data_IF_532830941629
#
_entry.id   IF_532830941629
#
_cell.length_a   1.000
_cell.length_b   1.000
_cell.length_c   1.000
_cell.angle_alpha   90.00
_cell.angle_beta   90.00
_cell.angle_gamma   90.00
#
_symmetry.space_group_name_H-M   'P 1'
#
loop_
_entity.id
_entity.type
_entity.pdbx_description
1 polymer ?
#
# COMPACT_ATOMS: atom_id res chain seq x y z
N UNK A 1 -24.21 -2.59 -34.54
CA UNK A 1 -25.70 -2.77 -33.88
C UNK A 1 -24.61 -1.66 -32.74
N UNK A 2 -25.65 -0.09 -32.24
CA UNK A 2 -25.25 0.88 -31.69
C UNK A 2 -26.33 0.78 -30.42
N UNK A 3 -25.53 0.03 -29.44
CA UNK A 3 -26.54 0.46 -28.25
C UNK A 3 -26.30 1.73 -27.87
N UNK A 4 -28.08 1.64 -26.74
CA UNK A 4 -28.48 3.00 -26.33
C UNK A 4 -27.54 3.51 -25.80
N UNK A 5 -27.03 5.24 -25.97
CA UNK A 5 -25.83 5.83 -25.08
C UNK A 5 -26.90 5.53 -23.55
N UNK A 6 -27.94 5.56 -23.30
CA UNK A 6 -27.96 5.55 -21.63
C UNK A 6 -27.83 4.19 -21.13
N UNK A 7 -27.40 3.13 -21.88
CA UNK A 7 -27.08 1.76 -21.39
C UNK A 7 -25.92 1.75 -21.25
N UNK A 8 -24.90 2.68 -21.68
CA UNK A 8 -23.33 2.72 -22.16
C UNK A 8 -23.08 3.52 -20.83
N UNK A 9 -23.89 4.27 -20.08
CA UNK A 9 -23.35 5.18 -19.00
C UNK A 9 -23.99 4.74 -18.11
N UNK A 10 -25.27 3.92 -17.59
CA UNK A 10 -24.95 2.92 -16.73
C UNK A 10 -24.15 1.77 -16.27
N UNK A 11 -23.75 1.15 -17.27
CA UNK A 11 -22.64 0.23 -17.04
C UNK A 11 -21.84 0.94 -16.70
N UNK A 12 -20.88 2.32 -16.79
CA UNK A 12 -19.83 2.87 -16.77
C UNK A 12 -20.12 2.72 -15.37
N UNK A 13 -21.00 3.62 -14.62
CA UNK A 13 -21.41 3.59 -13.11
C UNK A 13 -21.47 2.55 -11.92
N UNK A 14 -21.79 1.12 -13.06
CA UNK A 14 -21.84 -0.13 -12.19
C UNK A 14 -20.23 -0.13 -11.84
N UNK A 15 -19.25 -0.27 -13.40
CA UNK A 15 -17.96 -0.54 -13.33
C UNK A 15 -17.23 0.25 -12.24
N UNK A 16 -17.66 1.91 -12.24
CA UNK A 16 -16.87 2.72 -11.05
C UNK A 16 -17.69 2.67 -9.74
N UNK A 17 -18.50 1.75 -9.03
CA UNK A 17 -18.88 0.94 -7.69
C UNK A 17 -18.13 -0.05 -7.50
N UNK A 18 -18.25 -0.77 -8.57
CA UNK A 18 -17.32 -1.99 -8.90
C UNK A 18 -15.45 -1.27 -8.00
N UNK A 19 -14.71 -0.80 -9.16
CA UNK A 19 -13.68 -0.08 -8.86
C UNK A 19 -13.71 0.60 -7.35
N UNK A 20 -13.91 1.05 -6.89
CA UNK A 20 -14.36 2.31 -5.27
C UNK A 20 -14.48 0.75 -4.27
N UNK A 21 -15.30 -0.61 -4.65
CA UNK A 21 -15.24 -1.70 -3.68
C UNK A 21 -13.97 -2.32 -3.48
N UNK A 22 -13.48 -2.78 -5.32
CA UNK A 22 -12.09 -2.67 -4.70
C UNK A 22 -11.01 -2.13 -4.39
N UNK A 23 -10.60 -1.07 -4.47
CA UNK A 23 -9.69 -0.37 -3.92
C UNK A 23 -10.20 -0.41 -2.14
N UNK A 24 -11.77 -0.25 -1.38
CA UNK A 24 -11.96 -0.30 -0.50
C UNK A 24 -11.36 -1.74 0.22
N UNK A 25 -11.39 -2.87 -0.79
CA UNK A 25 -11.03 -4.36 -0.29
C UNK A 25 -9.42 -3.67 -0.69
N UNK A 26 -8.96 -3.87 -1.29
CA UNK A 26 -7.64 -3.44 -1.43
C UNK A 26 -6.50 -2.54 0.42
N UNK A 27 -7.42 -1.79 0.63
CA UNK A 27 -7.55 -0.84 1.35
C UNK A 27 -7.30 -1.60 3.34
N UNK A 28 -8.16 -2.54 3.08
CA UNK A 28 -8.56 -3.16 4.36
C UNK A 28 -7.82 -4.52 4.39
N UNK A 29 -7.04 -4.99 3.40
CA UNK A 29 -6.09 -5.95 2.78
C UNK A 29 -4.79 -5.42 3.41
N UNK A 30 -4.29 -4.33 3.04
CA UNK A 30 -3.61 -3.71 3.62
C UNK A 30 -3.44 -3.39 5.12
N UNK A 31 -4.38 -3.22 5.70
CA UNK A 31 -4.93 -2.61 7.04
C UNK A 31 -4.52 -4.24 8.31
N UNK A 32 -5.46 -5.36 7.12
CA UNK A 32 -5.29 -6.44 8.02
C UNK A 32 -3.81 -7.28 7.67
N UNK A 33 -3.24 -7.33 6.93
CA UNK A 33 -2.04 -7.66 6.42
C UNK A 33 -0.66 -6.90 7.38
N UNK A 34 -0.96 -5.34 7.89
CA UNK A 34 -0.88 -4.50 8.69
C UNK A 34 -0.77 -5.09 10.44
N UNK A 35 -1.84 -5.73 10.52
CA UNK A 35 -2.39 -6.38 11.84
C UNK A 35 -1.77 -8.01 11.87
N UNK A 36 -1.75 -8.49 10.95
CA UNK A 36 -0.94 -9.67 10.96
C UNK A 36 0.32 -9.96 11.21
N UNK A 37 1.38 -8.30 10.95
CA UNK A 37 2.49 -8.17 11.03
C UNK A 37 2.77 -7.98 12.32
N UNK A 38 1.76 -6.88 12.71
CA UNK A 38 1.99 -6.29 13.87
C UNK A 38 1.72 -7.47 15.24
N UNK A 39 0.95 -8.34 15.08
CA UNK A 39 1.31 -9.43 15.95
C UNK A 39 1.47 -10.87 15.79
N UNK A 40 2.45 -10.32 15.12
CA UNK A 40 3.63 -11.34 14.33
C UNK A 40 3.21 -12.83 13.91
N UNK A 41 1.86 -12.82 13.12
CA UNK A 41 1.40 -13.47 13.07
C UNK A 41 1.32 -14.47 11.49
N UNK A 42 2.40 -14.16 11.25
CA UNK A 42 2.77 -13.73 9.15
C UNK A 42 3.36 -15.23 8.91
N UNK A 43 3.76 -16.28 9.64
CA UNK A 43 4.36 -17.45 9.80
C UNK A 43 3.54 -19.00 10.48
N UNK A 44 2.33 -18.69 11.41
CA UNK A 44 1.43 -18.95 11.75
C UNK A 44 0.75 -20.28 10.72
N UNK A 45 0.82 -20.19 9.77
CA UNK A 45 0.39 -21.22 8.29
C UNK A 45 1.11 -21.97 7.68
N UNK A 46 1.86 -22.79 8.21
CA UNK A 46 3.14 -23.77 7.64
C UNK A 46 2.60 -24.76 6.23
N UNK A 47 1.42 -24.71 5.71
CA UNK A 47 0.91 -25.63 4.66
C UNK A 47 0.66 -24.29 3.78
N UNK A 48 0.77 -24.85 2.19
CA UNK A 48 0.17 -23.79 1.14
C UNK A 48 -0.56 -24.72 0.80
N UNK A 49 -2.37 -24.39 1.02
CA UNK A 49 -3.58 -24.77 0.63
C UNK A 49 -4.20 -24.13 -0.10
N UNK A 50 -3.99 -23.47 -1.49
CA UNK A 50 -4.74 -22.15 -2.43
C UNK A 50 -6.27 -22.61 -2.36
N UNK A 51 -6.89 -24.15 -2.59
CA UNK A 51 -8.39 -23.68 -2.21
C UNK A 51 -8.91 -24.13 -0.95
N UNK A 52 -8.49 -25.74 -0.59
CA UNK A 52 -9.08 -26.02 0.86
C UNK A 52 -7.95 -25.35 2.26
N UNK A 53 -7.52 -24.32 2.18
CA UNK A 53 -7.01 -23.20 3.05
C UNK A 53 -8.23 -22.49 3.06
N UNK A 54 -9.11 -22.22 2.47
CA UNK A 54 -9.91 -21.57 2.61
C UNK A 54 -11.19 -21.59 3.85
N UNK A 55 -11.17 -22.90 4.25
CA UNK A 55 -11.70 -23.22 5.03
C UNK A 55 -10.54 -23.44 6.47
N UNK A 56 -10.63 -22.76 7.89
CA UNK A 56 -9.99 -23.17 9.27
C UNK A 56 -10.19 -24.48 9.36
N UNK A 57 -9.43 -24.70 10.30
CA UNK A 57 -9.53 -26.37 11.17
C UNK A 57 -11.12 -25.84 11.88
N UNK A 58 -11.66 -26.94 11.69
CA UNK A 58 -13.20 -27.28 11.99
C UNK A 58 -13.04 -28.03 13.07
N UNK A 59 -12.38 -29.44 13.21
CA UNK A 59 -12.27 -29.87 14.59
C UNK A 59 -11.29 -29.89 15.23
N UNK A 60 -11.57 -30.68 16.97
CA UNK A 60 -10.19 -30.46 17.69
C UNK A 60 -8.74 -31.18 17.17
N UNK A 61 -8.76 -31.99 16.22
CA UNK A 61 -7.84 -32.46 16.31
C UNK A 61 -6.98 -31.73 14.75
N UNK A 62 -7.98 -31.12 13.61
CA UNK A 62 -7.25 -30.39 13.13
C UNK A 62 -6.35 -28.98 13.30
N UNK A 63 -7.02 -28.61 14.20
CA UNK A 63 -6.31 -27.59 15.30
C UNK A 63 -4.59 -28.09 16.26
N UNK A 64 -5.26 -29.04 16.45
CA UNK A 64 -4.06 -29.62 17.19
C UNK A 64 -2.83 -29.87 16.04
N UNK A 65 -2.79 -30.65 14.76
CA UNK A 65 -2.37 -31.08 13.81
C UNK A 65 -1.80 -29.83 13.04
N UNK A 66 -2.26 -28.62 13.21
CA UNK A 66 -2.00 -26.90 12.89
C UNK A 66 -0.98 -26.94 13.61
N UNK A 67 -1.29 -26.65 14.79
CA UNK A 67 -0.14 -26.46 16.01
C UNK A 67 0.90 -27.63 15.83
N UNK A 68 0.89 -28.63 16.01
CA UNK A 68 2.39 -29.05 15.56
C UNK A 68 2.97 -28.97 14.78
N UNK A 69 2.58 -28.61 13.81
CA UNK A 69 3.26 -28.14 12.32
C UNK A 69 3.70 -26.93 12.53
N UNK A 70 3.57 -25.97 13.28
CA UNK A 70 4.07 -24.43 13.91
C UNK A 70 4.76 -24.98 14.90
N UNK A 71 5.00 -25.73 15.67
CA UNK A 71 5.93 -26.31 16.86
C UNK A 71 7.54 -26.39 15.89
N UNK A 72 7.26 -27.12 14.58
CA UNK A 72 8.29 -27.30 14.14
C UNK A 72 9.22 -25.85 13.27
N UNK A 73 8.85 -24.88 13.35
CA UNK A 73 9.19 -23.96 13.03
C UNK A 73 10.32 -23.11 13.74
N UNK A 74 11.24 -22.45 13.40
CA UNK A 74 12.36 -21.50 14.13
C UNK A 74 11.36 -20.84 14.83
N UNK A 75 10.09 -19.80 14.49
CA UNK A 75 9.40 -18.42 15.27
C UNK A 75 8.86 -19.08 17.10
N UNK A 76 8.43 -20.48 16.30
CA UNK A 76 7.72 -21.33 17.98
C UNK A 76 8.87 -21.71 18.61
N UNK A 77 10.16 -22.19 18.11
CA UNK A 77 11.14 -22.45 19.34
C UNK A 77 12.31 -21.23 19.84
N UNK A 78 12.48 -20.35 19.10
CA UNK A 78 12.93 -19.06 19.74
C UNK A 78 12.12 -17.73 20.41
N UNK A 79 10.92 -17.86 19.93
CA UNK A 79 9.82 -16.59 20.24
C UNK A 79 8.43 -17.22 20.81
N UNK A 80 8.17 -18.22 20.86
CA UNK A 80 7.00 -18.63 21.17
C UNK A 80 6.96 -20.17 22.06
N UNK A 81 8.13 -20.11 22.59
CA UNK A 81 8.56 -21.85 23.30
C UNK A 81 7.66 -21.58 24.53
N UNK A 82 6.42 -22.92 24.26
CA UNK A 82 5.61 -23.13 25.78
C UNK A 82 4.45 -22.30 25.58
N UNK A 83 3.77 -22.42 24.41
CA UNK A 83 2.86 -21.54 23.86
C UNK A 83 1.72 -21.88 23.72
N UNK A 84 0.81 -21.55 24.26
CA UNK A 84 -0.93 -22.76 24.46
C UNK A 84 -1.04 -22.71 22.49
N UNK A 85 -2.52 -24.04 22.74
CA UNK A 85 -3.31 -23.87 21.42
C UNK A 85 -4.37 -22.64 21.67
N UNK A 86 -4.81 -22.03 22.57
CA UNK A 86 -5.88 -20.97 22.25
C UNK A 86 -4.91 -20.23 21.90
N UNK A 87 -3.49 -19.61 22.45
CA UNK A 87 -2.54 -18.25 22.20
C UNK A 87 -2.32 -18.91 20.65
N UNK A 88 -2.08 -20.07 20.24
CA UNK A 88 -1.98 -20.03 18.75
C UNK A 88 -3.14 -19.80 17.66
N UNK A 89 -4.21 -20.08 18.18
CA UNK A 89 -5.38 -19.83 17.22
C UNK A 89 -5.35 -17.94 17.68
N UNK A 90 -5.17 -17.47 17.92
CA UNK A 90 -4.95 -15.51 17.87
C UNK A 90 -4.30 -15.55 16.61
N UNK A 91 -2.96 -16.00 16.35
CA UNK A 91 -2.28 -16.07 15.48
C UNK A 91 -2.37 -16.32 14.33
N UNK A 92 -3.42 -17.60 14.20
CA UNK A 92 -3.68 -17.98 13.20
C UNK A 92 -4.81 -17.26 12.64
N UNK A 93 -5.60 -16.58 13.48
CA UNK A 93 -6.45 -16.32 12.49
C UNK A 93 -6.37 -14.89 12.04
N UNK A 94 -5.21 -13.88 12.03
CA UNK A 94 -4.99 -12.79 11.70
C UNK A 94 -4.07 -13.40 10.42
N UNK A 95 -3.59 -14.35 10.10
CA UNK A 95 -3.05 -14.78 8.94
C UNK A 95 -3.98 -15.68 8.40
N UNK A 96 -4.72 -16.49 8.51
CA UNK A 96 -6.50 -17.47 7.87
C UNK A 96 -6.98 -15.77 6.97
N UNK A 97 -7.40 -14.86 8.04
CA UNK A 97 -8.26 -13.64 7.68
C UNK A 97 -7.61 -12.92 6.67
N UNK A 98 -6.36 -12.39 6.84
CA UNK A 98 -5.21 -12.21 5.62
C UNK A 98 -5.46 -13.14 4.35
N UNK A 99 -5.28 -14.10 4.71
CA UNK A 99 -5.02 -14.91 3.47
C UNK A 99 -6.57 -15.17 2.28
N UNK A 100 -7.52 -15.28 3.52
CA UNK A 100 -8.91 -15.53 3.07
C UNK A 100 -9.20 -14.53 1.83
N UNK A 101 -9.13 -13.04 3.07
CA UNK A 101 -9.02 -12.04 2.58
C UNK A 101 -8.52 -11.60 1.10
N UNK A 102 -7.63 -12.05 0.77
CA UNK A 102 -6.91 -12.05 -0.81
C UNK A 102 -7.32 -13.12 -1.76
N UNK A 103 -7.63 -13.94 -1.64
CA UNK A 103 -8.09 -15.13 -2.38
C UNK A 103 -9.51 -14.43 -2.37
N UNK A 104 -10.70 -13.90 -1.30
CA UNK A 104 -11.77 -13.16 -2.16
C UNK A 104 -11.73 -12.14 -3.10
N UNK A 105 -10.50 -11.30 -2.66
CA UNK A 105 -10.02 -10.10 -3.84
C UNK A 105 -10.26 -10.23 -5.20
N UNK A 106 -9.44 -11.52 -5.62
CA UNK A 106 -9.28 -11.91 -7.03
C UNK A 106 -10.37 -12.69 -7.37
N UNK A 107 -11.41 -13.23 -6.44
CA UNK A 107 -12.64 -13.50 -7.34
C UNK A 107 -13.49 -12.21 -6.82
N UNK A 108 -13.64 -11.69 -6.52
CA UNK A 108 -14.08 -10.26 -6.25
C UNK A 108 -13.91 -9.40 -7.79
N UNK A 109 -12.45 -9.31 -8.06
CA UNK A 109 -11.86 -8.85 -9.18
C UNK A 109 -12.53 -9.41 -10.19
N UNK A 110 -12.17 -10.84 -10.67
CA UNK A 110 -12.27 -11.54 -11.86
C UNK A 110 -13.49 -11.53 -12.05
N UNK A 111 -14.65 -12.48 -11.18
CA UNK A 111 -15.96 -12.34 -11.46
C UNK A 111 -16.51 -10.72 -12.23
N UNK A 112 -16.77 -10.03 -11.99
CA UNK A 112 -17.13 -9.03 -12.16
C UNK A 112 -16.56 -8.07 -13.69
N UNK A 113 -14.81 -8.71 -13.48
CA UNK A 113 -14.19 -8.87 -14.84
C UNK A 113 -14.91 -8.89 -15.99
N UNK A 114 -15.04 -10.21 -15.87
CA UNK A 114 -15.65 -11.38 -16.71
C UNK A 114 -17.27 -10.68 -17.13
N UNK A 115 -17.79 -10.67 -16.20
CA UNK A 115 -19.31 -10.15 -16.71
C UNK A 115 -19.34 -8.98 -17.10
N UNK A 116 -19.03 -7.80 -16.99
CA UNK A 116 -18.50 -6.85 -17.76
C UNK A 116 -17.71 -7.14 -19.01
N UNK A 117 -16.95 -7.77 -19.64
CA UNK A 117 -16.69 -7.78 -20.92
C UNK A 117 -17.04 -8.62 -21.45
N UNK A 118 -18.22 -9.58 -20.86
CA UNK A 118 -19.15 -10.25 -21.83
C UNK A 118 -20.38 -9.30 -22.03
N UNK A 119 -20.79 -8.39 -21.04
CA UNK A 119 -21.78 -7.70 -21.54
C UNK A 119 -20.87 -6.25 -22.41
N UNK A 120 -20.10 -6.17 -22.95
CA UNK A 120 -19.36 -5.14 -23.78
C UNK A 120 -19.18 -3.96 -23.13
N UNK A 121 -19.30 -4.19 -21.64
CA UNK A 121 -19.51 -2.86 -21.13
C UNK A 121 -18.17 -2.10 -20.70
N UNK A 122 -17.08 -2.60 -21.28
CA UNK A 122 -16.14 -1.83 -21.33
C UNK A 122 -15.15 -1.55 -22.54
N UNK A 123 -14.73 -0.30 -22.79
CA UNK A 123 -13.90 0.06 -23.72
C UNK A 123 -12.46 -0.73 -23.72
N UNK A 124 -11.65 -0.76 -25.17
CA UNK A 124 -10.93 -1.57 -25.24
C UNK A 124 -9.31 -0.78 -24.31
N UNK A 125 -9.34 0.34 -24.12
CA UNK A 125 -7.85 0.78 -23.28
C UNK A 125 -8.19 0.19 -22.15
N UNK A 126 -9.72 0.58 -21.29
CA UNK A 126 -10.44 0.14 -20.04
C UNK A 126 -9.87 -1.59 -19.41
N UNK A 127 -10.61 -2.37 -20.52
CA UNK A 127 -10.05 -3.67 -20.78
C UNK A 127 -8.91 -4.09 -20.69
N UNK A 128 -7.61 -3.15 -21.56
CA UNK A 128 -6.28 -3.71 -21.23
C UNK A 128 -5.92 -3.27 -20.32
N UNK A 129 -6.79 -2.09 -19.00
CA UNK A 129 -5.34 -1.65 -18.31
C UNK A 129 -6.29 -2.49 -16.77
N UNK A 130 -7.43 -2.98 -16.46
CA UNK A 130 -7.98 -3.95 -15.67
C UNK A 130 -7.11 -5.20 -16.34
N UNK A 131 -6.90 -5.91 -17.34
CA UNK A 131 -5.98 -7.33 -17.20
C UNK A 131 -4.50 -6.81 -16.81
N UNK A 132 -4.07 -5.91 -17.08
CA UNK A 132 -2.93 -5.55 -16.31
C UNK A 132 -2.90 -5.51 -14.49
N UNK A 133 -4.03 -5.03 -14.26
CA UNK A 133 -4.35 -4.89 -13.32
C UNK A 133 -4.28 -6.60 -12.21
N UNK A 134 -5.29 -7.50 -13.20
CA UNK A 134 -5.43 -8.71 -12.95
C UNK A 134 -4.00 -9.02 -12.41
N UNK A 135 -3.21 -9.20 -14.19
CA UNK A 135 -2.02 -9.67 -13.20
C UNK A 135 -1.14 -8.76 -12.46
N UNK A 136 -1.08 -7.95 -11.85
CA UNK A 136 -0.52 -7.38 -10.81
C UNK A 136 -1.39 -8.11 -9.86
N UNK A 137 -2.24 -8.83 -9.43
CA UNK A 137 -3.10 -9.25 -8.71
C UNK A 137 -2.74 -10.87 -8.21
N UNK A 138 -2.42 -11.55 -9.61
CA UNK A 138 -1.47 -12.42 -9.83
C UNK A 138 -0.48 -12.73 -8.83
N UNK A 139 0.70 -11.43 -9.03
CA UNK A 139 1.84 -11.13 -8.97
C UNK A 139 1.85 -10.83 -7.47
N UNK A 140 0.99 -9.56 -7.02
CA UNK A 140 0.40 -9.98 -5.54
C UNK A 140 0.95 -11.53 -4.56
N UNK A 141 -0.18 -12.28 -5.49
CA UNK A 141 -0.94 -13.66 -5.00
C UNK A 141 0.93 -14.51 -4.78
N UNK A 142 1.68 -14.48 -6.26
CA UNK A 142 3.24 -14.75 -5.63
C UNK A 142 4.62 -14.42 -4.82
N UNK A 143 4.30 -12.78 -4.86
CA UNK A 143 4.61 -12.36 -3.90
C UNK A 143 4.66 -13.07 -2.21
N UNK A 144 2.96 -12.87 -1.94
CA UNK A 144 3.30 -13.09 -0.97
C UNK A 144 2.67 -14.88 -0.42
N UNK A 145 3.41 -15.50 -1.69
CA UNK A 145 3.24 -17.08 -1.13
C UNK A 145 5.14 -16.86 -0.74
N UNK A 146 5.67 -16.49 -1.53
CA UNK A 146 7.93 -16.09 -1.44
C UNK A 146 7.49 -15.68 -0.20
N UNK A 147 7.05 -14.71 0.14
CA UNK A 147 6.98 -14.11 1.32
C UNK A 147 7.18 -14.67 3.08
N UNK A 148 5.88 -15.77 2.99
CA UNK A 148 5.87 -16.59 4.01
C UNK A 148 6.77 -18.10 3.76
N UNK A 149 7.01 -18.48 2.33
CA UNK A 149 7.29 -19.87 2.24
C UNK A 149 8.71 -19.67 2.32
N UNK A 150 9.66 -18.85 2.31
CA UNK A 150 10.80 -18.58 2.82
C UNK A 150 11.22 -18.06 4.46
N UNK A 151 9.96 -17.87 4.83
CA UNK A 151 10.19 -17.65 6.56
C UNK A 151 10.09 -18.83 7.34
N UNK A 152 9.22 -20.06 7.06
CA UNK A 152 9.43 -21.08 7.21
C UNK A 152 10.36 -22.21 7.91
N UNK A 153 11.70 -22.03 7.15
CA UNK A 153 12.79 -22.98 7.33
C UNK A 153 14.47 -22.12 7.92
N UNK A 154 14.87 -20.49 7.79
CA UNK A 154 15.34 -20.20 8.40
C UNK A 154 15.10 -19.07 8.65
N UNK A 155 13.95 -18.31 9.63
CA UNK A 155 14.06 -17.23 10.29
C UNK A 155 12.76 -17.43 11.03
N UNK A 156 12.59 -16.70 12.14
CA UNK A 156 11.41 -16.21 13.00
C UNK A 156 10.35 -15.34 12.66
N UNK A 157 10.84 -14.60 11.41
CA UNK A 157 9.93 -13.25 11.11
C UNK A 157 9.98 -13.13 9.60
N UNK A 158 9.22 -12.87 8.68
CA UNK A 158 9.03 -12.47 7.16
C UNK A 158 10.38 -11.25 7.26
N UNK A 159 11.37 -11.73 5.99
CA UNK A 159 12.39 -10.85 5.76
C UNK A 159 11.46 -9.23 5.11
N UNK A 160 12.04 -8.31 6.14
CA UNK A 160 11.41 -6.93 5.74
C UNK A 160 11.92 -6.48 4.07
N UNK A 161 12.59 -7.04 3.46
CA UNK A 161 12.68 -7.13 1.93
C UNK A 161 11.45 -7.44 1.59
N UNK A 162 10.82 -8.35 1.71
CA UNK A 162 9.83 -9.57 1.07
C UNK A 162 8.88 -8.82 1.48
N UNK A 163 8.35 -8.40 2.89
CA UNK A 163 7.09 -7.56 3.39
C UNK A 163 6.87 -6.18 2.10
N UNK A 164 8.35 -4.89 2.36
CA UNK A 164 8.26 -4.12 1.79
C UNK A 164 8.18 -4.00 0.28
N UNK A 165 8.72 -5.54 -0.79
CA UNK A 165 8.34 -5.41 -1.90
C UNK A 165 6.47 -6.05 -1.87
N UNK A 166 6.12 -6.40 -1.34
CA UNK A 166 4.87 -7.04 -1.18
C UNK A 166 3.57 -6.25 -1.02
N UNK A 167 4.43 -5.13 -0.08
CA UNK A 167 3.13 -3.88 0.47
C UNK A 167 3.62 -2.52 -0.94
N UNK A 168 4.62 -2.76 -1.17
CA UNK A 168 4.79 -1.35 -2.30
C UNK A 168 4.40 -1.71 -3.54
N UNK A 169 3.76 -3.38 -3.87
CA UNK A 169 3.49 -3.85 -5.53
C UNK A 169 1.67 -3.65 -4.77
N UNK A 170 1.16 -4.12 -3.96
CA UNK A 170 -0.21 -3.92 -3.04
C UNK A 170 -0.85 -2.60 -3.13
N UNK A 171 0.30 -1.44 -2.97
CA UNK A 171 -0.08 -0.32 -3.26
C UNK A 171 -0.04 0.92 -4.57
N UNK A 172 1.33 0.30 -5.59
CA UNK A 172 0.83 0.04 -6.66
C UNK A 172 -0.58 -0.41 -7.54
N UNK A 173 -1.33 -1.88 -6.94
CA UNK A 173 -2.23 -2.08 -7.56
C UNK A 173 -3.37 -1.07 -7.11
N UNK A 174 -3.21 -0.51 -5.75
CA UNK A 174 -4.02 0.39 -5.34
C UNK A 174 -4.15 1.63 -5.89
N UNK A 175 -3.23 1.80 -6.78
CA UNK A 175 -2.78 3.40 -7.26
C UNK A 175 -3.45 3.05 -8.63
N UNK A 176 -3.28 2.21 -9.34
CA UNK A 176 -3.27 1.91 -10.81
C UNK A 176 -5.17 1.83 -10.91
N UNK A 177 -5.93 1.01 -9.53
CA UNK A 177 -7.24 1.31 -9.67
C UNK A 177 -8.05 2.67 -9.46
N UNK A 178 -6.98 3.45 -8.21
CA UNK A 178 -7.69 4.52 -8.01
C UNK A 178 -7.04 5.70 -9.19
N UNK A 179 -6.17 5.23 -10.29
CA UNK A 179 -6.16 5.97 -11.19
C UNK A 179 -7.24 5.99 -12.11
N UNK A 180 -7.25 4.59 -12.53
CA UNK A 180 -8.57 4.35 -13.65
C UNK A 180 -9.95 4.74 -13.22
N UNK A 181 -10.77 4.54 -11.54
CA UNK A 181 -11.49 5.36 -11.59
C UNK A 181 -11.51 6.41 -11.39
N UNK A 182 -10.56 7.47 -11.35
CA UNK A 182 -10.38 8.48 -11.54
C UNK A 182 -10.20 8.63 -13.22
N UNK A 183 -10.41 8.28 -14.15
CA UNK A 183 -10.23 8.37 -15.19
C UNK A 183 -11.63 8.50 -15.57
N UNK A 184 -12.60 7.27 -15.48
CA UNK A 184 -13.78 7.09 -15.58
C UNK A 184 -14.85 7.99 -15.52
N UNK A 185 -14.70 9.56 -14.80
CA UNK A 185 -15.01 10.50 -14.21
C UNK A 185 -15.24 11.49 -15.50
N UNK A 186 -16.35 11.59 -16.05
CA UNK A 186 -16.41 12.85 -16.69
C UNK A 186 -15.97 14.51 -16.09
N UNK A 187 -14.73 15.05 -16.27
CA UNK A 187 -14.35 15.72 -15.65
C UNK A 187 -13.41 17.01 -16.88
N UNK A 188 -13.73 18.05 -16.58
CA UNK A 188 -13.29 18.96 -17.87
C UNK A 188 -11.44 18.96 -17.23
N UNK A 189 -10.90 19.16 -18.08
CA UNK A 189 -9.10 19.10 -17.91
C UNK A 189 -9.03 20.37 -17.11
N UNK A 190 -7.74 20.20 -16.15
CA UNK A 190 -7.50 21.22 -15.21
C UNK A 190 -5.89 21.65 -15.73
N UNK A 191 -6.05 23.10 -16.77
CA UNK A 191 -4.57 23.67 -16.71
C UNK A 191 -3.92 23.69 -15.58
N UNK A 192 -2.69 22.78 -15.41
CA UNK A 192 -1.43 23.21 -14.90
C UNK A 192 -0.53 23.38 -15.29
N UNK A 193 0.58 24.35 -14.66
CA UNK A 193 1.96 24.81 -15.29
C UNK A 193 2.68 23.66 -14.92
N UNK A 194 3.43 23.64 -15.89
CA UNK A 194 4.67 22.17 -16.09
C UNK A 194 5.18 22.03 -14.73
N UNK A 195 5.57 22.96 -13.61
CA UNK A 195 6.35 22.80 -12.46
C UNK A 195 4.98 22.39 -11.46
N UNK A 196 4.25 22.68 -11.48
CA UNK A 196 3.10 22.02 -10.52
C UNK A 196 2.29 20.36 -11.02
N UNK A 197 2.52 19.85 -12.31
CA UNK A 197 2.45 18.70 -12.78
C UNK A 197 3.83 17.81 -12.12
N UNK A 198 4.96 18.55 -12.62
CA UNK A 198 6.85 17.86 -12.29
C UNK A 198 6.10 17.68 -10.27
N UNK A 199 6.56 18.75 -9.82
CA UNK A 199 6.04 18.32 -8.13
C UNK A 199 4.87 17.69 -7.89
N UNK A 200 3.46 17.46 -8.20
CA UNK A 200 2.54 16.47 -7.89
C UNK A 200 2.73 15.11 -8.34
N UNK A 201 3.95 14.98 -9.63
CA UNK A 201 4.10 13.87 -9.45
C UNK A 201 5.76 13.56 -8.98
N UNK A 202 6.59 14.42 -8.53
CA UNK A 202 7.53 13.85 -7.36
C UNK A 202 7.07 13.91 -6.02
N UNK A 203 6.19 14.22 -5.54
CA UNK A 203 5.24 14.14 -4.53
C UNK A 203 4.86 12.68 -4.57
N UNK A 204 4.13 12.27 -5.79
CA UNK A 204 3.53 10.75 -5.73
C UNK A 204 4.77 9.57 -5.66
N UNK A 205 5.66 10.02 -6.32
CA UNK A 205 7.19 8.89 -6.28
C UNK A 205 7.74 9.23 -4.94
N UNK A 206 7.37 10.33 -3.74
CA UNK A 206 8.50 10.42 -2.17
C UNK A 206 7.24 9.60 -1.74
N UNK A 207 6.18 9.91 -2.36
CA UNK A 207 5.02 8.69 -0.95
C UNK A 207 5.48 7.31 -1.20
N UNK A 208 6.07 6.87 -2.16
CA UNK A 208 6.00 5.82 -2.86
C UNK A 208 7.47 5.27 -1.92
N UNK A 209 8.31 6.19 -1.66
CA UNK A 209 9.53 6.05 -1.09
C UNK A 209 9.66 6.01 0.41
N UNK A 210 8.47 7.06 0.72
CA UNK A 210 8.28 6.94 2.53
C UNK A 210 7.75 5.57 2.69
N UNK A 211 6.44 4.80 2.27
CA UNK A 211 6.10 4.48 2.39
C UNK A 211 7.01 2.54 2.61
N UNK A 212 7.62 2.85 1.30
CA UNK A 212 8.68 1.81 1.33
C UNK A 212 9.62 1.94 2.57
N UNK A 213 10.15 2.90 2.70
CA UNK A 213 11.02 2.98 4.40
C UNK A 213 10.13 2.93 5.19
N UNK A 214 9.05 2.79 5.27
CA UNK A 214 7.92 2.59 6.38
C UNK A 214 7.83 1.17 6.47
N UNK A 215 7.53 0.35 5.41
CA UNK A 215 7.87 -0.88 5.49
C UNK A 215 9.10 -1.81 6.36
N UNK A 216 9.94 -1.08 5.74
CA UNK A 216 11.52 -1.53 6.18
C UNK A 216 11.32 -1.11 7.77
N UNK A 217 11.21 -0.11 7.94
CA UNK A 217 10.61 -0.09 9.70
C UNK A 217 10.07 -1.13 10.29
N UNK A 218 9.02 -1.10 9.51
CA UNK A 218 8.12 -2.19 10.22
C UNK A 218 9.10 -4.03 10.52
N UNK A 219 9.30 -3.99 9.12
CA UNK A 219 10.01 -5.56 8.83
C UNK A 219 11.18 -5.66 10.10
N UNK A 220 11.76 -4.70 10.25
CA UNK A 220 13.05 -4.22 11.40
C UNK A 220 12.55 -4.66 12.83
N UNK A 221 10.80 -4.31 13.13
CA UNK A 221 11.20 -3.88 13.83
C UNK A 221 11.45 -2.78 14.73
N UNK A 222 12.04 -1.49 13.94
CA UNK A 222 13.00 -0.41 13.93
C UNK A 222 12.02 0.39 14.63
N UNK A 223 10.93 0.64 14.72
CA UNK A 223 9.91 1.45 15.82
C UNK A 223 9.84 0.99 17.16
N UNK A 224 10.68 0.43 17.52
CA UNK A 224 10.98 -0.03 18.86
C UNK A 224 12.28 0.48 19.59
N UNK A 225 13.17 0.56 19.25
CA UNK A 225 14.44 0.74 19.27
C UNK A 225 14.71 1.88 19.85
N UNK A 226 14.34 3.13 18.77
CA UNK A 226 15.30 4.65 19.28
C UNK A 226 13.79 5.30 18.89
N UNK A 227 13.30 5.67 20.37
CA UNK A 227 12.22 6.21 20.51
C UNK A 227 12.20 7.61 21.42
N UNK A 228 12.78 8.68 20.92
CA UNK A 228 12.90 9.79 21.26
C UNK A 228 12.55 10.36 19.55
N UNK A 229 12.21 11.90 19.84
CA UNK A 229 12.00 12.42 18.74
C UNK A 229 12.07 14.02 19.15
N UNK A 230 12.77 15.32 17.98
CA UNK A 230 13.45 15.46 17.21
C UNK A 230 14.91 14.37 16.69
N UNK A 231 15.29 14.05 18.07
CA UNK A 231 16.56 13.70 18.09
C UNK A 231 16.15 11.82 17.91
N UNK A 232 17.44 10.95 17.59
CA UNK A 232 17.31 9.63 17.39
C UNK A 232 19.15 9.49 17.78
N UNK A 233 18.76 8.88 19.38
CA UNK A 233 19.68 7.93 20.11
C UNK A 233 20.57 9.47 20.82
N UNK A 234 20.17 10.23 21.15
CA UNK A 234 20.92 11.05 21.63
C UNK A 234 21.21 12.54 20.65
N UNK A 235 20.82 12.57 19.57
CA UNK A 235 21.06 13.35 18.59
C UNK A 235 20.43 13.47 16.90
N UNK A 236 20.29 14.61 16.67
CA UNK A 236 19.64 14.85 15.49
C UNK A 236 19.94 14.16 13.94
N UNK A 237 20.87 13.81 13.80
CA UNK A 237 21.76 13.17 12.80
C UNK A 237 22.72 12.29 13.70
N UNK A 238 22.78 11.07 13.43
CA UNK A 238 23.55 10.13 14.41
C UNK A 238 25.05 10.36 13.64
N UNK A 239 26.08 10.15 14.02
CA UNK A 239 27.40 9.68 13.35
C UNK A 239 27.58 8.56 12.73
N UNK A 240 28.66 9.26 11.82
CA UNK A 240 28.43 8.23 10.31
C UNK A 240 28.98 6.31 10.47
N UNK A 241 29.47 6.55 11.37
CA UNK A 241 30.11 5.05 12.30
C UNK A 241 29.01 4.30 12.46
N UNK A 242 28.12 5.06 13.21
CA UNK A 242 26.09 4.44 13.60
C UNK A 242 25.47 4.19 12.30
N UNK A 243 25.76 4.89 11.48
CA UNK A 243 25.00 4.87 10.14
C UNK A 243 25.28 3.80 9.58
N UNK A 244 26.21 3.74 9.03
CA UNK A 244 27.58 2.62 8.26
C UNK A 244 28.13 2.25 8.58
N UNK A 245 27.92 0.88 9.65
CA UNK A 245 28.88 -0.27 10.28
C UNK A 245 29.08 -1.54 9.54
N UNK A 246 27.43 -1.33 8.80
CA UNK A 246 27.74 -2.72 7.81
C UNK A 246 28.87 -2.87 6.68
N UNK A 247 28.92 -4.30 6.15
CA UNK A 247 29.87 -3.86 5.03
C UNK A 247 29.07 -5.10 4.64
N UNK A 248 28.84 -5.33 2.92
CA UNK A 248 29.54 -4.15 2.22
C UNK A 248 28.67 -2.63 2.70
N UNK A 249 28.78 -1.52 2.70
CA UNK A 249 28.29 -0.28 3.53
C UNK A 249 26.27 0.28 2.77
N UNK A 250 26.19 -0.62 1.59
CA UNK A 250 24.59 0.03 0.97
C UNK A 250 23.67 -1.12 1.93
N UNK A 251 24.52 -1.91 2.70
CA UNK A 251 23.16 -3.04 3.60
C UNK A 251 22.74 -2.12 4.52
N UNK A 252 23.97 -0.80 5.36
CA UNK A 252 23.13 -0.31 6.19
C UNK A 252 21.78 0.52 5.87
N UNK A 253 21.31 0.78 4.59
CA UNK A 253 20.34 1.20 3.98
C UNK A 253 18.85 0.39 4.46
N UNK A 254 18.97 -0.95 4.54
CA UNK A 254 18.02 -1.81 4.75
C UNK A 254 18.04 -2.85 5.46
N UNK A 255 19.24 -2.82 6.12
CA UNK A 255 19.39 -4.11 7.38
C UNK A 255 19.92 -3.39 9.07
N UNK A 256 20.57 -1.78 8.97
CA UNK A 256 20.98 -1.16 10.20
C UNK A 256 19.51 -0.79 10.72
N UNK A 257 18.97 -1.11 11.88
CA UNK A 257 17.73 -0.29 12.37
C UNK A 257 18.27 0.66 12.65
N UNK A 258 18.88 1.11 13.15
CA UNK A 258 18.97 2.55 12.95
C UNK A 258 19.32 4.05 11.83
N UNK A 259 19.97 3.05 10.86
CA UNK A 259 19.98 4.13 9.24
C UNK A 259 18.32 4.02 8.76
N UNK A 260 17.87 2.89 8.67
CA UNK A 260 16.38 2.73 8.18
C UNK A 260 15.22 3.47 8.95
N UNK A 261 15.34 3.70 9.94
CA UNK A 261 14.77 4.37 10.92
C UNK A 261 15.06 6.15 10.56
N UNK A 262 15.92 6.35 10.83
CA UNK A 262 16.90 7.68 10.46
C UNK A 262 16.10 7.96 8.47
N UNK A 263 16.16 6.98 8.07
CA UNK A 263 15.97 7.75 6.41
C UNK A 263 14.82 7.82 6.18
N UNK A 264 13.69 6.89 7.10
CA UNK A 264 12.40 7.05 7.30
C UNK A 264 12.04 8.06 7.42
N UNK A 265 12.75 9.09 8.88
CA UNK A 265 12.56 10.15 9.28
C UNK A 265 12.67 11.50 8.48
N UNK A 266 13.95 11.35 7.58
CA UNK A 266 14.39 12.23 7.26
C UNK A 266 13.28 12.61 5.74
N UNK A 267 13.22 11.20 4.71
CA UNK A 267 12.02 11.22 3.75
C UNK A 267 10.84 11.91 4.33
N UNK A 268 10.36 11.35 5.35
CA UNK A 268 8.95 12.52 6.36
C UNK A 268 9.25 13.39 6.00
N UNK A 269 10.51 14.12 6.44
CA UNK A 269 10.46 15.55 6.45
C UNK A 269 10.70 16.55 5.30
N UNK A 270 11.44 15.85 4.58
CA UNK A 270 11.55 16.29 2.94
C UNK A 270 10.02 15.88 2.38
N UNK A 271 9.44 15.44 2.45
CA UNK A 271 7.91 14.98 1.72
C UNK A 271 7.22 15.89 2.46
N UNK A 272 7.09 15.79 3.82
CA UNK A 272 6.23 17.16 3.70
C UNK A 272 6.80 18.44 3.41
N UNK A 273 7.79 19.30 3.86
CA UNK A 273 8.45 20.26 2.72
C UNK A 273 7.96 20.57 1.52
N UNK A 274 7.53 19.62 0.78
CA UNK A 274 7.21 19.59 -0.47
C UNK A 274 6.35 19.56 -0.81
N UNK A 275 5.26 18.47 0.28
CA UNK A 275 3.70 19.09 -0.04
C UNK A 275 3.44 20.25 0.37
N UNK A 276 4.65 21.31 1.10
CA UNK A 276 4.14 22.45 1.69
C UNK A 276 4.22 23.14 0.67
N UNK A 277 5.14 23.01 0.16
CA UNK A 277 6.32 24.13 -1.37
C UNK A 277 5.26 23.63 -2.41
N UNK A 278 4.59 22.53 -2.71
CA UNK A 278 3.61 22.73 -3.86
C UNK A 278 2.36 23.21 -3.50
N UNK A 279 1.70 23.46 -2.52
CA UNK A 279 0.66 24.41 -1.21
C UNK A 279 1.06 25.49 -1.88
N UNK A 280 2.19 26.00 -1.73
CA UNK A 280 2.58 27.40 -1.98
C UNK A 280 2.19 27.79 -3.07
N UNK A 281 3.33 27.15 -4.19
CA UNK A 281 3.38 27.12 -5.56
C UNK A 281 1.52 27.28 -6.02
N UNK A 282 0.83 25.87 -5.41
CA UNK A 282 -0.56 26.14 -6.08
C UNK A 282 -1.41 27.59 -5.68
N UNK A 283 -1.05 28.27 -4.50
CA UNK A 283 -1.95 29.37 -4.17
C UNK A 283 -1.05 30.69 -5.05
N UNK A 284 0.44 30.91 -4.73
CA UNK A 284 0.82 32.27 -5.22
C UNK A 284 0.30 32.31 -6.94
N UNK A 285 0.55 30.85 -7.79
CA UNK A 285 0.26 30.50 -9.04
C UNK A 285 -1.11 31.02 -9.81
N UNK A 286 -1.83 31.12 -8.68
CA UNK A 286 -3.33 31.03 -9.17
C UNK A 286 -3.69 29.94 -9.26
N UNK A 287 -3.25 28.69 -9.15
CA UNK A 287 -4.03 27.75 -9.66
C UNK A 287 -5.44 27.50 -9.61
N UNK A 288 -5.98 26.48 -10.83
CA UNK A 288 -7.33 26.00 -10.59
C UNK A 288 -7.57 25.87 -9.34
N UNK A 289 -8.93 26.16 -8.60
CA UNK A 289 -9.56 25.82 -7.13
C UNK A 289 -9.28 24.37 -6.71
N UNK A 290 -9.61 23.51 -7.97
CA UNK A 290 -9.48 22.20 -7.62
C UNK A 290 -7.94 22.03 -7.05
N UNK A 291 -6.89 22.04 -7.70
CA UNK A 291 -5.64 21.79 -7.87
C UNK A 291 -5.15 22.48 -6.34
N UNK A 292 -5.94 23.91 -5.83
CA UNK A 292 -4.93 24.55 -4.77
C UNK A 292 -5.87 23.74 -3.57
N UNK A 293 -7.33 22.93 -3.63
CA UNK A 293 -8.25 22.29 -2.16
C UNK A 293 -7.29 20.93 -2.94
N UNK A 294 -6.92 20.21 -3.19
CA UNK A 294 -6.36 19.05 -3.38
C UNK A 294 -4.63 19.10 -2.83
N UNK A 295 -3.93 20.40 -3.13
CA UNK A 295 -2.63 19.67 -2.19
C UNK A 295 -3.05 20.69 -0.95
N UNK A 296 -4.29 21.47 -0.19
CA UNK A 296 -4.12 21.68 0.95
C UNK A 296 -4.73 20.33 1.79
N UNK A 297 -5.90 19.51 1.10
CA UNK A 297 -5.71 18.34 1.82
C UNK A 297 -4.53 16.97 1.70
N UNK A 298 -3.94 17.09 0.90
CA UNK A 298 -2.67 16.57 0.77
C UNK A 298 -2.05 17.32 1.94
N UNK A 299 -1.49 18.50 1.97
CA UNK A 299 -0.54 18.62 3.40
C UNK A 299 -1.37 18.62 4.67
N UNK A 300 -2.73 18.79 4.93
CA UNK A 300 -3.51 18.34 6.35
C UNK A 300 -3.17 16.92 6.08
N UNK A 301 -3.28 15.99 5.14
CA UNK A 301 -3.25 14.72 5.63
C UNK A 301 -1.71 13.92 6.13
N UNK A 302 -1.18 14.56 5.44
CA UNK A 302 0.40 14.76 5.34
C UNK A 302 0.95 15.19 7.11
N UNK A 303 0.14 16.50 7.51
CA UNK A 303 0.38 16.95 8.67
C UNK A 303 -0.06 15.92 9.69
N UNK A 304 -0.99 15.30 9.62
CA UNK A 304 -1.87 14.14 10.28
C UNK A 304 -0.52 13.15 10.17
N UNK A 305 -0.64 12.42 9.43
CA UNK A 305 0.36 11.82 9.13
C UNK A 305 1.62 11.48 9.86
N UNK A 306 2.50 12.78 9.87
CA UNK A 306 3.52 13.26 10.38
C UNK A 306 3.52 12.74 11.98
N UNK A 307 2.06 13.49 12.44
CA UNK A 307 1.38 13.16 13.74
C UNK A 307 1.65 12.05 14.48
N UNK A 308 0.98 11.60 13.92
CA UNK A 308 0.52 9.91 14.09
C UNK A 308 2.13 9.07 13.80
N UNK A 309 2.89 9.70 13.11
CA UNK A 309 4.18 8.54 13.31
C UNK A 309 5.07 8.83 14.35
N UNK A 310 4.71 10.12 14.81
CA UNK A 310 5.99 10.75 15.99
C UNK A 310 5.23 9.88 17.43
N UNK A 311 3.70 10.13 17.26
CA UNK A 311 2.84 9.17 18.60
C UNK A 311 3.04 8.07 18.24
N UNK A 312 3.45 7.22 17.26
CA UNK A 312 3.50 5.68 16.98
C UNK A 312 5.24 5.23 17.89
N UNK A 313 6.31 6.31 17.21
CA UNK A 313 7.39 5.90 17.93
C UNK A 313 7.24 6.58 19.26
N UNK A 314 6.58 7.65 19.77
CA UNK A 314 6.95 8.13 21.23
C UNK A 314 6.38 6.41 22.24
N UNK A 315 5.53 6.41 21.84
CA UNK A 315 4.80 5.27 22.67
C UNK A 315 4.93 3.91 22.23
N UNK A 316 6.15 3.74 21.13
CA UNK A 316 6.99 2.09 21.30
C UNK A 316 5.76 1.19 20.41
N UNK A 317 5.26 1.94 19.08
CA UNK A 317 4.55 1.16 18.76
C UNK A 317 2.81 0.22 19.10
N UNK A 318 2.56 1.30 19.87
CA UNK A 318 1.18 0.56 20.04
C UNK A 318 0.37 0.41 18.65
N UNK A 319 -0.15 -0.93 18.65
CA UNK A 319 -1.00 -1.57 17.28
C UNK A 319 -2.00 -0.82 16.71
N UNK A 320 -2.70 0.12 17.40
CA UNK A 320 -3.37 0.79 17.35
C UNK A 320 -3.65 1.89 16.47
N UNK A 321 -2.28 2.58 16.72
CA UNK A 321 -1.34 3.58 16.45
C UNK A 321 -0.79 3.65 15.38
N UNK A 322 -0.33 2.38 15.06
CA UNK A 322 0.60 1.77 14.28
C UNK A 322 -0.38 1.73 12.90
N UNK A 323 -1.60 1.09 13.16
CA UNK A 323 -2.78 0.83 12.30
C UNK A 323 -3.41 2.26 11.68
N UNK A 324 -3.65 2.79 12.41
CA UNK A 324 -4.17 4.02 11.92
C UNK A 324 -3.23 4.84 11.33
N UNK A 325 -1.86 4.66 11.90
CA UNK A 325 -0.95 5.94 10.97
C UNK A 325 -0.79 4.45 9.21
N UNK A 326 -0.66 3.61 9.58
CA UNK A 326 -0.60 2.95 8.38
C UNK A 326 -2.13 3.27 7.44
N UNK A 327 -3.22 3.38 7.95
CA UNK A 327 -4.57 3.97 7.25
C UNK A 327 -4.62 5.30 6.43
N UNK A 328 -4.10 5.75 7.17
CA UNK A 328 -3.61 7.56 6.81
C UNK A 328 -2.76 7.57 5.87
N UNK A 329 -1.61 6.79 5.95
CA UNK A 329 -0.38 6.58 4.97
C UNK A 329 -1.88 6.18 3.51
N UNK A 330 -2.62 5.69 3.72
CA UNK A 330 -3.24 4.88 2.01
C UNK A 330 -4.02 6.04 1.87
N UNK A 331 -4.43 6.65 2.82
CA UNK A 331 -5.32 7.98 2.40
C UNK A 331 -4.36 9.49 1.97
N UNK A 332 -3.18 9.65 2.39
CA UNK A 332 -2.20 10.04 1.41
C UNK A 332 -1.78 9.76 0.37
N UNK A 333 -1.47 8.78 0.30
CA UNK A 333 -1.17 7.64 -0.98
C UNK A 333 -2.57 8.54 -1.98
N UNK A 334 -3.85 8.27 -1.95
CA UNK A 334 -5.38 8.52 -2.16
C UNK A 334 -4.95 9.64 -2.98
N UNK A 335 -4.52 10.65 -1.81
CA UNK A 335 -4.90 12.55 -2.51
C UNK A 335 -3.71 12.50 -3.12
N UNK A 336 -2.67 11.96 -2.97
CA UNK A 336 -1.08 12.49 -3.98
C UNK A 336 -1.59 11.78 -5.64
N UNK A 337 -1.85 10.72 -5.69
CA UNK A 337 -2.46 10.22 -6.42
C UNK A 337 -3.62 10.91 -7.72
N UNK A 338 -4.42 11.31 -6.89
CA UNK A 338 -5.62 11.97 -7.35
C UNK A 338 -5.31 13.38 -7.30
N UNK A 339 -4.28 13.85 -6.78
CA UNK A 339 -3.62 14.99 -7.09
C UNK A 339 -2.73 15.35 -7.75
N UNK A 340 -1.97 14.18 -8.63
CA UNK A 340 -1.09 14.10 -9.96
C UNK A 340 -1.87 14.03 -10.76
N UNK A 341 -2.94 12.67 -10.64
CA UNK A 341 -4.05 12.36 -11.81
C UNK A 341 -4.23 13.99 -12.53
N UNK A 342 -5.01 14.70 -12.25
CA UNK A 342 -5.73 16.15 -12.14
C UNK A 342 -4.70 16.57 -12.46
N UNK A 343 -3.86 17.05 -12.31
CA UNK A 343 -2.69 17.76 -13.77
C UNK A 343 -2.24 16.89 -14.58
N UNK A 344 -2.84 16.02 -14.90
CA UNK A 344 -2.24 15.05 -16.15
C UNK A 344 -3.06 15.07 -16.73
N UNK A 345 -3.21 15.75 -18.31
CA UNK A 345 -4.07 16.03 -19.74
C UNK A 345 -4.64 14.96 -19.53
N UNK A 346 -5.68 14.75 -19.97
CA UNK A 346 -6.47 13.29 -20.45
C UNK A 346 -6.03 12.87 -21.76
N UNK A 347 -6.61 11.75 -22.11
CA UNK A 347 -5.91 11.29 -23.47
C UNK A 347 -7.12 12.13 -24.37
N UNK A 348 -7.96 11.93 -23.88
CA UNK A 348 -9.46 12.76 -24.77
C UNK A 348 -9.12 14.66 -24.62
N UNK A 349 -8.18 15.20 -24.29
CA UNK A 349 -8.18 16.73 -24.00
C UNK A 349 -6.93 16.76 -25.54
N UNK A 350 -5.84 15.54 -25.47
CA UNK A 350 -4.81 15.66 -26.88
C UNK A 350 -5.35 15.57 -28.02
N UNK A 351 -6.20 14.16 -27.73
CA UNK A 351 -6.89 13.58 -29.24
C UNK A 351 -7.63 15.02 -29.99
N UNK A 352 -8.24 15.87 -28.65
CA UNK A 352 -8.95 16.71 -29.10
C UNK A 352 -8.59 18.13 -29.75
N UNK A 353 -7.25 18.34 -29.17
CA UNK A 353 -6.21 19.08 -29.37
C UNK A 353 -5.41 18.77 -31.12
N UNK A 354 -5.17 17.61 -31.21
CA UNK A 354 -4.47 17.18 -32.41
C UNK A 354 -5.59 16.99 -33.38
N UNK A 355 -7.14 16.73 -33.31
CA UNK A 355 -8.22 16.58 -34.32
C UNK A 355 -8.34 18.39 -34.74
N UNK A 356 -8.07 19.02 -33.73
CA UNK A 356 -8.40 21.00 -33.79
C UNK A 356 -7.39 21.49 -34.72
N UNK A 357 -6.18 20.97 -34.28
CA UNK A 357 -5.22 21.67 -35.39
C UNK A 357 -5.02 20.87 -36.85
N UNK A 358 -5.10 19.45 -36.62
CA UNK A 358 -5.22 18.96 -38.04
C UNK A 358 -6.52 19.78 -39.11
N UNK A 359 -7.95 20.58 -38.29
CA UNK A 359 -8.83 21.41 -39.38
C UNK A 359 -8.40 22.69 -39.52
N UNK A 360 -7.12 23.01 -38.81
CA UNK A 360 -7.10 24.30 -39.70
C UNK A 360 -5.66 24.94 -40.10
#
# INVERSE_FOLDING_TARGET
MTRPIAQKQSHLRAVRWWLVFMALLIAAMVLVGGATRLTESGLSIVEWKPVTGSLPPLSQDEWAKAFEGYKEIPQYREMNAGMTLDQFKTIFWWEWSHRLLGRFIGIAFLLPFLWFMWRGALPSDLKRRLWIIFGLGGLQGAVGWWMVASGLTERTEVSQYRLATHLVLALLIFTAIVWTLRRLSDRPPTLASIRLRVTGSVLLVLVFVQLYFGALVAGLRAGRVFNTWPDIDGSFIPSADRLFFEQPWWRNLFDNTLTVQFQHRMMAYALFAVAVLHLIDALVSRANPAIVRGALWLALAMTLQATLGILTLLYEVPIVLALVHQGVAIVVLTLAVVQAERMTEGHSARQRQELGVAAG
#
